data_IF_254133598115
#
_entry.id   IF_254133598115
#
_cell.length_a   1.000
_cell.length_b   1.000
_cell.length_c   1.000
_cell.angle_alpha   90.00
_cell.angle_beta   90.00
_cell.angle_gamma   90.00
#
_symmetry.space_group_name_H-M   'P 1'
#
loop_
_entity.id
_entity.type
_entity.pdbx_description
1 polymer ?
#
# COMPACT_ATOMS: atom_id res chain seq x y z
N UNK A 1 19.84 55.36 10.09
CA UNK A 1 19.95 54.73 11.34
C UNK A 1 20.11 53.14 10.53
N UNK A 2 21.05 52.55 11.15
CA UNK A 2 21.53 50.97 10.55
C UNK A 2 20.98 50.25 10.20
N UNK A 3 22.12 49.55 9.39
CA UNK A 3 21.93 47.94 8.96
C UNK A 3 21.60 47.43 9.80
N UNK A 4 20.75 45.95 9.06
CA UNK A 4 21.05 44.42 9.50
C UNK A 4 20.60 43.71 8.45
N UNK A 5 21.55 43.35 7.87
CA UNK A 5 22.53 41.75 7.66
C UNK A 5 21.44 41.01 7.68
N UNK A 6 21.74 39.93 6.80
CA UNK A 6 21.70 38.98 5.78
C UNK A 6 21.96 38.16 6.59
N UNK A 7 21.03 36.86 7.13
CA UNK A 7 22.22 35.31 7.57
C UNK A 7 21.23 34.77 7.09
N UNK A 8 21.93 34.10 6.23
CA UNK A 8 22.47 32.53 5.75
C UNK A 8 21.75 31.55 6.07
N UNK A 9 21.01 30.57 5.41
CA UNK A 9 21.20 29.52 5.13
C UNK A 9 20.92 28.40 6.76
N UNK A 10 20.34 27.54 6.72
CA UNK A 10 20.15 26.13 7.24
C UNK A 10 18.90 25.50 6.36
N UNK A 11 19.32 24.52 5.71
CA UNK A 11 19.00 23.16 4.90
C UNK A 11 17.43 23.12 5.03
N UNK A 12 16.72 22.93 3.52
CA UNK A 12 16.16 21.99 3.57
C UNK A 12 15.58 20.55 4.68
N UNK A 13 15.13 20.87 5.40
CA UNK A 13 14.21 19.77 6.32
C UNK A 13 13.02 19.73 5.13
N UNK A 14 13.25 19.27 3.83
CA UNK A 14 12.40 18.23 3.05
C UNK A 14 12.77 17.06 3.76
N UNK A 15 11.71 17.00 5.22
CA UNK A 15 11.27 15.58 5.85
C UNK A 15 10.58 14.50 4.84
N UNK A 16 11.59 14.32 4.01
CA UNK A 16 11.90 12.55 3.85
C UNK A 16 11.95 11.75 5.42
N UNK A 17 11.04 11.36 5.79
CA UNK A 17 10.91 10.93 7.17
C UNK A 17 9.62 10.00 6.76
N UNK A 18 9.84 8.92 7.48
CA UNK A 18 9.17 7.75 6.15
C UNK A 18 7.71 7.03 5.87
N UNK A 19 7.86 6.94 5.03
CA UNK A 19 6.50 6.25 4.26
C UNK A 19 5.90 5.22 5.74
N UNK A 20 6.96 4.52 6.84
CA UNK A 20 6.82 3.54 7.40
C UNK A 20 5.32 4.39 8.15
N UNK A 21 5.45 5.48 8.50
CA UNK A 21 4.21 6.50 9.56
C UNK A 21 2.94 6.01 8.91
N UNK A 22 3.05 6.67 7.70
CA UNK A 22 1.47 6.09 6.77
C UNK A 22 0.99 4.59 7.19
N UNK A 23 2.37 3.91 6.86
CA UNK A 23 1.39 2.18 6.99
C UNK A 23 0.64 2.06 8.41
N UNK A 24 1.11 2.45 10.02
CA UNK A 24 0.09 2.73 10.98
C UNK A 24 -0.96 3.52 10.94
N UNK A 25 -1.28 4.09 10.33
CA UNK A 25 -2.67 4.57 10.15
C UNK A 25 -3.42 4.39 9.19
N UNK A 26 -2.99 3.89 8.07
CA UNK A 26 -3.41 3.74 6.57
C UNK A 26 -4.73 2.08 7.15
N UNK A 27 -5.83 2.50 6.25
CA UNK A 27 -6.51 1.16 6.55
C UNK A 27 -6.58 -0.01 5.73
N UNK A 28 -6.47 -1.08 6.57
CA UNK A 28 -6.32 -2.21 6.26
C UNK A 28 -6.50 -3.15 5.12
N UNK A 29 -7.98 -2.77 4.76
CA UNK A 29 -8.82 -2.88 4.00
C UNK A 29 -8.39 -2.35 2.65
N UNK A 30 -7.91 -0.71 2.75
CA UNK A 30 -7.33 -0.16 1.57
C UNK A 30 -5.93 -0.88 0.94
N UNK A 31 -4.75 -1.28 2.62
CA UNK A 31 -3.99 -1.73 1.98
C UNK A 31 -4.08 -3.32 1.23
N UNK A 32 -4.86 -3.84 1.32
CA UNK A 32 -5.48 -5.20 1.58
C UNK A 32 -5.92 -4.96 -0.19
N UNK A 33 -6.59 -3.86 -0.59
CA UNK A 33 -6.91 -3.40 -1.99
C UNK A 33 -5.84 -3.57 -3.04
N UNK A 34 -4.43 -2.23 -2.35
CA UNK A 34 -3.64 -1.73 -3.45
C UNK A 34 -2.61 -3.10 -3.80
N UNK A 35 -2.23 -3.55 -2.88
CA UNK A 35 -1.66 -5.09 -2.90
C UNK A 35 -1.92 -5.92 -3.84
N UNK A 36 -3.12 -6.11 -3.94
CA UNK A 36 -4.08 -6.83 -4.62
C UNK A 36 -4.26 -6.38 -5.80
N UNK A 37 -4.92 -5.36 -6.47
CA UNK A 37 -4.20 -4.53 -7.52
C UNK A 37 -3.36 -4.39 -8.53
N UNK A 38 -2.18 -4.06 -7.74
CA UNK A 38 -0.72 -4.00 -7.90
C UNK A 38 -0.55 -4.75 -8.90
N UNK A 39 -0.40 -6.23 -7.95
CA UNK A 39 -0.67 -7.56 -8.29
C UNK A 39 -1.05 -7.93 -9.15
N UNK A 40 -2.39 -7.13 -9.54
CA UNK A 40 -3.19 -7.85 -10.75
C UNK A 40 -2.62 -7.03 -12.25
N UNK A 41 -2.35 -5.86 -11.82
CA UNK A 41 -1.55 -5.11 -12.92
C UNK A 41 -0.48 -5.89 -13.39
N UNK A 42 1.00 -6.22 -12.80
CA UNK A 42 2.07 -7.11 -12.81
C UNK A 42 1.78 -8.02 -13.26
N UNK A 43 0.59 -8.75 -13.08
CA UNK A 43 0.23 -9.87 -13.84
C UNK A 43 -0.39 -9.78 -14.98
N UNK A 44 -1.11 -8.68 -15.48
CA UNK A 44 -1.84 -8.05 -16.64
C UNK A 44 -0.64 -8.14 -17.74
N UNK A 45 0.54 -7.36 -17.25
CA UNK A 45 1.42 -6.25 -17.72
C UNK A 45 3.10 -7.85 -18.10
N UNK A 46 2.25 -9.19 -17.62
CA UNK A 46 3.67 -10.20 -17.54
C UNK A 46 4.80 -9.63 -16.74
N UNK A 47 4.83 -8.55 -15.63
CA UNK A 47 5.81 -8.80 -14.97
C UNK A 47 6.02 -9.59 -13.99
N UNK A 48 6.79 -10.58 -13.62
CA UNK A 48 6.77 -11.40 -12.54
C UNK A 48 7.80 -10.91 -11.38
N UNK A 49 6.79 -11.06 -10.06
CA UNK A 49 7.62 -10.50 -8.52
C UNK A 49 9.11 -11.49 -8.47
N UNK A 50 10.23 -10.78 -8.19
CA UNK A 50 10.88 -12.65 -7.74
C UNK A 50 10.24 -12.95 -6.31
N UNK A 51 10.75 -14.69 -6.58
CA UNK A 51 10.40 -15.29 -5.60
C UNK A 51 10.29 -15.07 -4.22
N UNK A 52 10.88 -14.13 -3.57
CA UNK A 52 11.12 -13.81 -2.41
C UNK A 52 9.56 -13.04 -1.77
N UNK A 53 9.58 -11.70 -3.12
CA UNK A 53 8.70 -10.91 -3.03
C UNK A 53 7.01 -11.97 -3.12
N UNK A 54 6.92 -12.26 -3.89
CA UNK A 54 5.50 -13.53 -4.60
C UNK A 54 5.56 -14.26 -2.73
N UNK A 55 6.54 -14.90 -2.04
CA UNK A 55 6.34 -15.58 -0.83
C UNK A 55 5.74 -14.07 0.21
N UNK A 56 5.92 -13.01 0.28
CA UNK A 56 5.59 -12.78 0.98
C UNK A 56 4.61 -11.59 0.38
N UNK A 57 4.10 -11.59 -0.69
CA UNK A 57 2.56 -11.02 -1.11
C UNK A 57 1.79 -12.24 -0.83
N UNK A 58 2.10 -13.64 -0.53
CA UNK A 58 1.22 -14.48 -0.37
C UNK A 58 1.03 -14.30 1.13
N UNK A 59 1.58 -13.86 1.90
CA UNK A 59 1.48 -14.26 3.07
C UNK A 59 0.93 -12.85 3.67
N UNK A 60 0.80 -11.37 3.49
CA UNK A 60 0.27 -10.69 3.86
C UNK A 60 -1.12 -10.60 2.71
N UNK A 61 -1.29 -10.94 1.71
CA UNK A 61 -2.36 -11.34 1.68
C UNK A 61 -3.60 -11.66 2.36
N UNK A 62 -2.89 -13.20 2.54
CA UNK A 62 -3.41 -14.08 3.44
C UNK A 62 -3.55 -13.26 4.75
N UNK A 63 -2.96 -12.75 5.48
CA UNK A 63 -2.71 -12.44 6.73
C UNK A 63 -3.78 -11.04 6.84
N UNK A 64 -3.68 -9.68 6.07
CA UNK A 64 -4.87 -8.80 5.96
C UNK A 64 -6.39 -9.07 5.71
N UNK A 65 -6.24 -10.40 4.53
CA UNK A 65 -7.85 -11.27 4.43
C UNK A 65 -8.42 -11.84 5.76
N UNK A 66 -7.74 -12.52 6.36
CA UNK A 66 -7.78 -13.15 7.53
C UNK A 66 -8.36 -12.05 8.48
N UNK A 67 -7.89 -10.78 8.68
CA UNK A 67 -7.99 -10.07 9.31
C UNK A 67 -9.26 -9.30 9.34
N UNK A 68 -9.31 -8.67 8.28
CA UNK A 68 -10.64 -8.32 7.76
C UNK A 68 -12.27 -9.27 7.45
N UNK A 69 -11.65 -10.83 8.08
CA UNK A 69 -12.72 -11.55 7.74
C UNK A 69 -13.32 -11.72 9.46
N UNK A 70 -12.28 -11.39 9.96
CA UNK A 70 -12.25 -11.08 11.68
C UNK A 70 -12.92 -10.08 11.93
N UNK A 71 -12.70 -8.67 11.74
CA UNK A 71 -12.93 -7.42 12.16
C UNK A 71 -13.87 -6.76 11.63
N UNK A 72 -14.19 -7.43 10.46
CA UNK A 72 -14.84 -6.39 9.40
C UNK A 72 -16.67 -6.47 10.12
N UNK A 73 -16.30 -4.91 10.17
CA UNK A 73 -18.11 -4.47 11.07
C UNK A 73 -19.63 -5.16 10.03
N UNK A 74 -19.07 -5.02 9.00
CA UNK A 74 -20.25 -5.62 7.97
C UNK A 74 -20.15 -6.90 7.32
N UNK A 75 -20.51 -7.82 5.95
CA UNK A 75 -20.28 -8.94 5.48
C UNK A 75 -19.10 -8.08 4.80
N UNK A 76 -17.91 -9.58 5.21
CA UNK A 76 -16.68 -9.57 4.73
C UNK A 76 -16.54 -9.78 3.63
N UNK A 77 -17.55 -10.81 2.83
CA UNK A 77 -17.76 -11.47 1.95
C UNK A 77 -17.78 -9.97 0.95
N UNK A 78 -18.82 -9.22 0.85
CA UNK A 78 -18.78 -8.05 0.51
C UNK A 78 -17.50 -6.95 -0.13
N UNK A 79 -17.28 -6.96 1.09
CA UNK A 79 -15.43 -6.14 1.36
C UNK A 79 -14.99 -6.70 0.30
N UNK A 80 -14.41 -8.12 0.14
CA UNK A 80 -13.43 -8.54 -0.48
C UNK A 80 -14.06 -8.71 -1.97
N UNK A 81 -15.46 -9.16 -2.42
CA UNK A 81 -15.54 -8.80 -3.00
C UNK A 81 -15.75 -7.37 -4.41
N UNK A 82 -15.69 -6.50 -3.61
CA UNK A 82 -15.47 -5.06 -3.52
C UNK A 82 -14.38 -4.85 -4.09
N UNK A 83 -13.28 -5.50 -3.75
CA UNK A 83 -11.85 -5.20 -4.07
C UNK A 83 -11.75 -5.94 -4.57
N UNK A 84 -12.00 -7.37 -5.45
CA UNK A 84 -12.15 -8.13 -6.67
C UNK A 84 -12.85 -7.22 -7.99
N UNK A 85 -13.78 -6.44 -7.97
CA UNK A 85 -14.15 -5.57 -8.72
C UNK A 85 -13.30 -4.19 -9.12
N UNK A 86 -12.46 -4.04 -7.73
CA UNK A 86 -11.27 -2.66 -8.36
C UNK A 86 -10.36 -3.08 -8.99
N UNK A 87 -9.66 -4.64 -8.89
CA UNK A 87 -8.57 -5.13 -9.76
C UNK A 87 -8.79 -4.88 -11.12
N UNK A 88 -10.63 -5.22 -11.89
CA UNK A 88 -10.64 -5.39 -12.59
C UNK A 88 -11.31 -4.04 -13.33
N UNK A 89 -11.38 -3.17 -12.35
CA UNK A 89 -11.45 -1.69 -12.60
C UNK A 89 -10.17 -0.95 -13.17
N UNK A 90 -9.42 -1.23 -12.23
CA UNK A 90 -8.01 -0.81 -12.53
C UNK A 90 -7.21 -1.63 -13.56
N UNK A 91 -7.34 -2.68 -14.03
CA UNK A 91 -6.80 -3.24 -15.33
C UNK A 91 -7.70 -2.87 -16.16
N UNK A 92 -8.99 -2.42 -16.40
CA UNK A 92 -9.69 -1.43 -17.72
C UNK A 92 -9.49 -0.60 -18.07
N UNK A 93 -8.81 0.73 -16.73
CA UNK A 93 -8.67 1.39 -16.80
C UNK A 93 -7.12 1.73 -17.11
N UNK A 94 -6.08 0.49 -17.05
CA UNK A 94 -4.81 0.56 -17.36
C UNK A 94 -4.53 1.12 -18.65
N UNK A 95 -4.17 2.10 -19.38
CA UNK A 95 -4.07 2.79 -20.67
C UNK A 95 -2.47 1.66 -21.31
N UNK A 96 -1.76 1.53 -20.55
CA UNK A 96 -0.72 0.46 -21.41
C UNK A 96 -0.02 0.16 -20.19
N UNK A 97 1.03 -0.57 -19.96
CA UNK A 97 2.04 -1.79 -19.68
C UNK A 97 3.28 -0.39 -19.55
N UNK A 98 2.81 0.82 -20.22
CA UNK A 98 4.33 1.65 -19.98
C UNK A 98 3.76 2.91 -19.53
N UNK A 99 2.69 2.83 -18.92
CA UNK A 99 1.89 4.07 -18.19
C UNK A 99 2.49 4.43 -16.59
N UNK A 100 2.03 5.91 -16.53
CA UNK A 100 3.27 6.53 -15.45
C UNK A 100 2.44 5.91 -14.26
N UNK A 101 1.41 5.36 -14.11
CA UNK A 101 0.53 4.41 -13.42
C UNK A 101 1.12 2.99 -13.04
N UNK A 102 1.17 2.00 -14.32
CA UNK A 102 2.19 1.14 -14.10
C UNK A 102 3.18 1.25 -13.49
N UNK A 103 3.84 2.35 -13.61
CA UNK A 103 5.09 2.70 -13.30
C UNK A 103 5.42 2.55 -11.97
N UNK A 104 4.70 3.34 -11.69
CA UNK A 104 4.28 3.78 -10.02
C UNK A 104 3.22 2.43 -9.11
N UNK A 105 2.52 1.64 -9.45
CA UNK A 105 2.46 0.12 -9.19
C UNK A 105 3.49 -0.73 -9.21
N UNK A 106 3.95 -1.14 -10.01
CA UNK A 106 5.60 -1.45 -9.96
C UNK A 106 6.17 -1.11 -8.99
N UNK A 107 6.62 0.31 -8.72
CA UNK A 107 7.61 0.56 -7.65
C UNK A 107 7.01 0.57 -6.30
N UNK A 108 5.53 1.18 -5.95
CA UNK A 108 4.82 0.40 -4.77
C UNK A 108 4.98 -0.94 -4.80
N UNK A 109 5.05 -1.71 -5.37
CA UNK A 109 5.10 -3.57 -4.97
C UNK A 109 6.75 -3.55 -4.50
N UNK A 110 7.55 -2.92 -5.08
CA UNK A 110 8.51 -3.24 -4.07
C UNK A 110 8.85 -2.71 -2.99
N UNK A 111 8.31 -1.68 -2.91
CA UNK A 111 8.33 -0.99 -1.47
C UNK A 111 7.51 -1.15 -1.28
N UNK A 112 6.18 -2.00 -1.00
CA UNK A 112 5.36 -2.76 0.06
C UNK A 112 6.07 -4.22 0.51
N UNK A 113 6.47 -4.53 -0.35
CA UNK A 113 7.16 -6.23 -0.18
C UNK A 113 8.83 -6.54 0.45
N UNK A 114 8.63 -5.13 1.10
CA UNK A 114 10.11 -5.01 2.24
C UNK A 114 9.86 -6.10 3.43
N UNK A 115 10.58 -6.73 3.70
CA UNK A 115 11.39 -7.34 5.39
C UNK A 115 10.19 -6.11 6.38
N UNK A 116 10.70 -4.50 6.54
CA UNK A 116 10.17 -3.96 7.33
C UNK A 116 8.09 -3.70 7.27
N UNK A 117 8.44 -3.77 5.90
CA UNK A 117 6.96 -3.27 5.92
C UNK A 117 5.82 -4.84 6.00
N UNK A 118 6.63 -5.68 5.96
CA UNK A 118 5.56 -7.33 6.27
C UNK A 118 5.33 -6.73 8.30
N UNK A 119 6.26 -6.56 8.73
CA UNK A 119 6.42 -6.49 10.42
C UNK A 119 6.02 -5.65 10.64
N UNK A 120 5.74 -4.78 9.73
CA UNK A 120 4.60 -3.26 10.26
C UNK A 120 3.30 -3.94 9.88
N UNK A 121 2.84 -4.10 9.56
CA UNK A 121 1.60 -4.92 9.14
C UNK A 121 1.37 -6.34 10.01
N UNK A 122 2.14 -6.87 9.95
CA UNK A 122 1.65 -8.04 11.15
C UNK A 122 1.87 -7.81 12.62
N UNK A 123 2.53 -6.16 12.87
CA UNK A 123 2.43 -5.99 14.44
C UNK A 123 1.05 -5.25 14.20
N UNK A 124 0.05 -4.21 13.50
CA UNK A 124 -0.68 -3.83 13.01
C UNK A 124 -1.66 -4.80 13.31
N UNK A 125 -1.71 -5.72 12.77
CA UNK A 125 -2.83 -6.84 12.94
C UNK A 125 -2.90 -7.86 14.05
N UNK A 126 -1.99 -7.55 14.42
CA UNK A 126 -2.59 -7.91 16.41
C UNK A 126 -3.45 -7.36 17.37
N UNK A 127 -3.62 -6.21 16.82
CA UNK A 127 -4.70 -5.45 17.48
C UNK A 127 -5.99 -5.36 16.93
N UNK A 128 -6.91 -5.72 17.23
CA UNK A 128 -8.12 -6.24 16.57
C UNK A 128 -8.83 -4.61 16.73
N UNK A 129 -9.44 -4.62 15.31
CA UNK A 129 -9.69 -2.75 14.94
C UNK A 129 -10.77 -3.14 13.59
N UNK A 130 -11.37 -2.11 13.38
CA UNK A 130 -12.22 -1.65 12.18
C UNK A 130 -11.50 -1.62 10.92
N UNK A 131 -11.30 -2.73 9.87
CA UNK A 131 -10.44 -2.90 8.82
C UNK A 131 -10.84 -1.70 7.95
N UNK A 132 -11.40 -0.48 8.14
CA UNK A 132 -11.75 0.27 7.23
C UNK A 132 -11.45 1.65 8.19
N UNK A 133 -11.06 1.53 9.27
CA UNK A 133 -10.42 2.99 9.78
C UNK A 133 -8.92 3.47 9.17
N UNK A 134 -9.11 4.66 8.95
CA UNK A 134 -8.48 5.22 8.45
C UNK A 134 -8.36 5.84 7.10
N UNK A 135 -7.48 6.39 6.40
CA UNK A 135 -7.40 6.69 4.88
C UNK A 135 -7.00 5.88 4.45
N UNK A 136 -7.37 5.91 2.90
CA UNK A 136 -6.67 4.72 1.83
C UNK A 136 -5.58 6.20 0.93
N UNK A 137 -4.31 6.09 0.75
CA UNK A 137 -3.46 6.82 0.63
C UNK A 137 -4.20 7.80 -0.65
#
# INVERSE_FOLDING_TARGET
>A
MKKRLISAIAAGALCLAPEIAAAQNSSIACMYMLLRVYKKELEHCKVTLPRVQEQRYSRMRANLEKFIRANAKGDPEKMIAGIARSEERAIAGLSSCNSEDFKLARLSMDQLLTSDNENVVNQNLKIPGNPQAGPCG
#
